data_IF_028008257898
#
_entry.id   IF_028008257898
#
_cell.length_a   1.000
_cell.length_b   1.000
_cell.length_c   1.000
_cell.angle_alpha   90.00
_cell.angle_beta   90.00
_cell.angle_gamma   90.00
#
_symmetry.space_group_name_H-M   'P 1'
#
loop_
_entity.id
_entity.type
_entity.pdbx_description
1 polymer ?
#
# COMPACT_ATOMS: atom_id res chain seq x y z
N UNK A 1 1.90 -4.76 -6.82
CA UNK A 1 0.76 -3.44 -6.68
C UNK A 1 0.51 -3.99 -4.79
N UNK A 2 0.09 -2.99 -4.04
CA UNK A 2 -0.70 -3.10 -2.80
C UNK A 2 -1.73 -2.30 -2.60
N UNK A 3 -2.92 -2.73 -1.85
CA UNK A 3 -4.03 -2.28 -1.56
C UNK A 3 -3.93 -1.82 -0.02
N UNK A 4 -4.53 -0.70 0.24
CA UNK A 4 -4.67 -0.64 1.57
C UNK A 4 -5.83 -1.72 2.28
N UNK A 5 -6.13 -2.28 3.76
CA UNK A 5 -7.29 -3.03 3.85
C UNK A 5 -7.73 -2.45 4.31
N UNK A 6 -9.24 -2.53 4.06
CA UNK A 6 -10.24 -3.52 3.25
C UNK A 6 -10.56 -3.17 1.86
N UNK A 7 -11.36 -1.64 2.52
CA UNK A 7 -12.22 -1.25 0.77
C UNK A 7 -10.83 -0.77 -0.48
N UNK A 8 -10.23 -0.75 -0.35
CA UNK A 8 -8.64 -0.75 -1.30
C UNK A 8 -8.68 -2.07 -2.10
N UNK A 9 -9.08 -2.86 -1.25
CA UNK A 9 -8.18 -4.44 -1.64
C UNK A 9 -9.20 -4.74 -3.06
N UNK A 10 -10.58 -4.47 -3.06
CA UNK A 10 -11.35 -5.52 -4.65
C UNK A 10 -10.41 -4.06 -5.95
N UNK A 11 -10.29 -3.03 -5.45
CA UNK A 11 -9.83 -1.96 -6.73
C UNK A 11 -8.74 -2.37 -7.00
N UNK A 12 -7.37 -2.51 -6.17
CA UNK A 12 -6.47 -3.03 -6.05
C UNK A 12 -6.06 -4.29 -6.93
N UNK A 13 -6.86 -5.27 -6.35
CA UNK A 13 -6.74 -6.54 -7.08
C UNK A 13 -7.28 -6.31 -8.63
N UNK A 14 -8.52 -5.66 -8.82
CA UNK A 14 -8.80 -5.74 -10.09
C UNK A 14 -7.70 -4.53 -10.98
N UNK A 15 -7.16 -3.66 -10.34
CA UNK A 15 -6.28 -2.69 -11.33
C UNK A 15 -5.17 -3.71 -11.88
N UNK A 16 -4.77 -4.26 -10.75
CA UNK A 16 -3.41 -5.23 -10.76
C UNK A 16 -3.73 -6.56 -11.92
N UNK A 17 -4.86 -7.39 -11.89
CA UNK A 17 -5.30 -8.01 -12.64
C UNK A 17 -5.23 -7.41 -13.99
N UNK A 18 -6.14 -6.23 -14.29
CA UNK A 18 -6.06 -5.54 -15.60
C UNK A 18 -4.65 -5.23 -16.37
N UNK A 19 -4.12 -4.60 -15.53
CA UNK A 19 -2.67 -4.36 -16.04
C UNK A 19 -1.86 -5.55 -16.06
N UNK A 20 -1.46 -6.75 -15.70
CA UNK A 20 -1.22 -8.07 -15.44
C UNK A 20 -0.27 -7.53 -14.44
N UNK A 21 -0.22 -7.18 -13.65
CA UNK A 21 0.76 -7.00 -12.79
C UNK A 21 0.41 -7.82 -11.39
N UNK A 22 1.82 -7.99 -10.54
CA UNK A 22 1.67 -8.92 -9.42
C UNK A 22 0.88 -7.82 -8.09
N UNK A 23 0.19 -8.60 -7.22
CA UNK A 23 -0.15 -7.97 -6.71
C UNK A 23 0.07 -8.52 -4.89
N UNK A 24 0.20 -7.68 -3.94
CA UNK A 24 0.45 -8.61 -2.84
C UNK A 24 0.04 -7.70 -1.88
N UNK A 25 -0.49 -8.98 -0.74
CA UNK A 25 -1.23 -8.10 0.55
C UNK A 25 -1.20 -7.71 1.57
N UNK A 26 -1.71 -7.00 1.96
CA UNK A 26 -1.18 -6.10 3.45
C UNK A 26 -1.51 -6.43 4.70
N UNK A 27 -1.08 -6.77 5.49
CA UNK A 27 -1.92 -7.18 6.49
C UNK A 27 -1.88 -5.93 7.68
N UNK A 28 -2.89 -5.89 8.44
CA UNK A 28 -3.25 -5.42 9.71
C UNK A 28 -2.49 -5.29 10.80
N UNK A 29 -1.98 -6.57 11.05
CA UNK A 29 -1.34 -6.73 12.35
C UNK A 29 0.00 -8.33 11.35
N UNK A 30 1.05 -8.06 12.21
CA UNK A 30 2.02 -8.94 11.74
C UNK A 30 1.24 -10.63 12.17
N UNK A 31 2.08 -11.49 11.24
CA UNK A 31 1.92 -13.06 11.38
C UNK A 31 1.94 -13.12 13.14
N UNK A 32 1.07 -14.33 13.36
CA UNK A 32 1.43 -14.64 15.30
C UNK A 32 2.66 -15.61 15.36
N UNK A 33 3.29 -16.04 14.07
CA UNK A 33 4.33 -17.16 14.36
C UNK A 33 5.06 -17.21 12.91
N UNK A 34 5.95 -17.37 13.11
CA UNK A 34 7.06 -17.29 12.12
C UNK A 34 7.37 -15.93 12.04
N UNK A 35 8.39 -15.45 11.01
CA UNK A 35 8.74 -14.18 10.33
C UNK A 35 7.41 -13.46 10.34
N UNK A 36 7.47 -12.29 11.15
CA UNK A 36 6.37 -11.43 11.48
C UNK A 36 6.44 -10.49 10.43
N UNK A 37 6.27 -10.38 9.14
CA UNK A 37 6.05 -9.80 7.73
C UNK A 37 4.34 -9.46 8.02
N UNK A 38 4.49 -8.17 7.42
CA UNK A 38 3.12 -7.41 6.93
C UNK A 38 2.90 -7.92 5.48
N UNK A 39 3.40 -8.28 4.48
CA UNK A 39 3.59 -8.40 3.30
C UNK A 39 3.29 -9.70 3.16
N UNK A 40 2.13 -10.80 2.23
CA UNK A 40 2.56 -11.51 1.62
C UNK A 40 2.98 -11.58 0.62
N UNK A 41 3.24 -12.71 0.15
CA UNK A 41 4.64 -12.57 -0.95
C UNK A 41 6.08 -12.25 -1.05
N UNK A 42 6.49 -12.33 -2.07
CA UNK A 42 8.03 -11.69 -1.91
C UNK A 42 7.87 -10.56 -2.78
N UNK A 43 8.73 -9.12 -1.83
CA UNK A 43 9.33 -8.36 -2.36
C UNK A 43 10.59 -8.33 -2.94
N UNK A 44 10.75 -7.85 -4.40
CA UNK A 44 12.26 -7.83 -4.27
C UNK A 44 12.73 -6.41 -4.22
N UNK A 45 14.28 -6.46 -3.86
CA UNK A 45 14.92 -4.76 -3.27
C UNK A 45 14.79 -3.92 -4.71
N UNK A 46 14.21 -2.86 -4.36
CA UNK A 46 14.41 -1.87 -5.19
C UNK A 46 12.86 -2.13 -6.10
N UNK A 47 12.44 -2.41 -5.85
CA UNK A 47 10.81 -2.96 -6.78
C UNK A 47 10.16 -2.30 -6.55
N UNK A 48 9.59 -1.38 -7.37
CA UNK A 48 8.57 -0.39 -7.49
C UNK A 48 7.24 -0.82 -7.14
N UNK A 49 6.68 -0.11 -5.90
CA UNK A 49 5.33 -0.84 -5.78
C UNK A 49 4.56 0.64 -5.80
N UNK A 50 2.91 0.77 -6.56
CA UNK A 50 2.20 1.62 -6.16
C UNK A 50 0.93 0.97 -5.39
N UNK A 51 0.95 1.76 -4.36
CA UNK A 51 -0.14 1.77 -3.00
C UNK A 51 -1.46 2.09 -3.73
N UNK A 52 -2.46 1.01 -3.64
CA UNK A 52 -4.21 1.60 -3.91
C UNK A 52 -5.01 1.63 -2.45
N UNK A 53 -5.69 2.73 -2.57
CA UNK A 53 -6.93 2.89 -1.48
C UNK A 53 -7.86 3.67 -2.02
N UNK A 54 -9.11 3.46 -1.28
CA UNK A 54 -10.72 4.03 -1.44
C UNK A 54 -10.54 5.19 -1.39
N UNK A 55 -9.95 5.53 -0.43
CA UNK A 55 -9.86 7.65 0.05
C UNK A 55 -8.48 7.71 0.80
N UNK A 56 -8.42 8.99 0.68
CA UNK A 56 -7.36 9.59 1.58
C UNK A 56 -7.92 10.76 2.63
N UNK A 57 -7.53 10.52 4.26
CA UNK A 57 -7.68 11.43 4.95
C UNK A 57 -6.70 12.23 5.83
N UNK A 58 -6.20 11.38 6.77
CA UNK A 58 -5.07 11.96 7.81
C UNK A 58 -3.73 11.09 6.93
N UNK A 59 -3.87 10.35 6.28
CA UNK A 59 -2.41 9.73 5.62
C UNK A 59 -1.99 8.32 6.33
N UNK A 60 -2.25 8.32 7.79
CA UNK A 60 -1.64 7.25 8.72
C UNK A 60 -1.90 6.10 8.25
N UNK A 61 -2.89 5.28 7.62
CA UNK A 61 -2.89 4.04 6.94
C UNK A 61 -2.18 3.64 5.68
N UNK A 62 -1.60 5.04 4.87
CA UNK A 62 -0.41 4.80 4.09
C UNK A 62 0.79 4.68 4.35
N UNK A 63 1.23 5.93 5.41
CA UNK A 63 2.06 6.17 6.26
C UNK A 63 2.43 4.65 6.81
N UNK A 64 2.29 3.99 7.03
CA UNK A 64 1.89 2.49 7.67
C UNK A 64 1.94 1.46 6.38
N UNK A 65 1.84 1.87 5.34
CA UNK A 65 1.57 0.74 4.08
C UNK A 65 3.19 1.23 3.50
N UNK A 66 3.33 2.06 3.45
CA UNK A 66 4.52 2.52 3.14
C UNK A 66 6.04 2.06 3.92
N UNK A 67 5.90 2.44 5.07
CA UNK A 67 7.10 2.00 6.03
C UNK A 67 7.21 0.60 6.11
N UNK A 68 6.34 -0.36 5.92
CA UNK A 68 6.07 -1.76 5.94
C UNK A 68 6.64 -2.33 4.79
N UNK A 69 6.47 -1.46 3.55
CA UNK A 69 6.65 -2.05 2.08
C UNK A 69 8.33 -1.48 1.94
N UNK A 70 8.95 -0.36 2.51
CA UNK A 70 10.35 -0.11 2.41
C UNK A 70 10.77 -0.76 3.65
N UNK A 71 10.56 -1.31 4.37
CA UNK A 71 11.58 -2.31 5.50
C UNK A 71 11.43 -3.68 4.70
N UNK A 72 10.94 -4.17 3.66
CA UNK A 72 11.02 -5.03 2.89
C UNK A 72 11.86 -4.62 1.48
N UNK A 73 11.88 -3.49 1.55
CA UNK A 73 12.45 -3.26 0.65
C UNK A 73 12.24 -2.46 -0.78
N UNK A 74 11.14 -2.66 -0.87
CA UNK A 74 10.62 -1.93 -1.69
C UNK A 74 11.05 -0.37 -1.66
N UNK A 75 11.07 -0.60 -3.35
CA UNK A 75 10.13 1.62 -3.75
C UNK A 75 9.15 1.86 -4.01
N UNK A 76 8.74 2.99 -2.96
CA UNK A 76 7.30 3.41 -2.84
C UNK A 76 7.56 4.78 -3.01
N UNK A 77 7.23 4.81 -4.07
CA UNK A 77 6.88 6.69 -5.08
C UNK A 77 5.86 6.69 -5.05
N UNK A 78 4.87 5.95 -5.45
CA UNK A 78 3.13 6.72 -5.90
C UNK A 78 2.18 6.19 -5.41
N UNK A 79 0.94 6.88 -4.99
CA UNK A 79 -0.34 6.38 -4.16
C UNK A 79 -1.18 6.60 -5.23
N UNK A 80 -2.42 5.77 -5.76
CA UNK A 80 -3.63 6.66 -6.20
C UNK A 80 -4.50 6.32 -4.96
N UNK A 81 -5.77 7.09 -5.49
CA UNK A 81 -6.20 6.93 -4.00
C UNK A 81 -8.16 7.79 -5.27
N UNK A 82 -9.08 6.90 -5.02
CA UNK A 82 -10.44 7.21 -6.08
C UNK A 82 -10.86 8.83 -5.34
N UNK A 83 -10.63 9.10 -3.91
CA UNK A 83 -11.30 10.31 -3.20
C UNK A 83 -9.72 10.92 -2.38
N UNK A 84 -9.55 12.08 -2.50
CA UNK A 84 -8.95 12.79 -1.57
C UNK A 84 -9.99 13.71 -1.23
N UNK A 85 -9.42 13.53 0.43
CA UNK A 85 -10.38 14.30 1.81
C UNK A 85 -9.14 15.16 2.80
N UNK A 86 -8.11 14.89 1.87
CA UNK A 86 -6.85 15.71 3.10
C UNK A 86 -7.45 17.43 3.04
N UNK A 87 -7.23 17.48 4.29
CA UNK A 87 -7.26 19.32 4.40
C UNK A 87 -6.15 20.13 3.43
N UNK A 88 -6.60 21.27 2.94
CA UNK A 88 -4.83 22.01 2.04
C UNK A 88 -3.65 21.87 3.35
N UNK A 89 -4.17 21.84 3.92
CA UNK A 89 -3.20 21.84 5.21
C UNK A 89 -1.65 20.59 5.07
N UNK A 90 -2.52 19.46 4.82
CA UNK A 90 -1.55 18.31 4.69
C UNK A 90 -1.05 18.06 3.05
N UNK A 91 -1.29 19.01 1.85
CA UNK A 91 -0.71 19.15 1.08
C UNK A 91 0.69 19.24 0.93
N UNK A 92 0.75 20.24 1.92
CA UNK A 92 2.56 21.15 2.00
C UNK A 92 3.65 19.68 2.53
N UNK A 93 3.16 18.54 2.74
CA UNK A 93 4.41 17.45 2.75
C UNK A 93 4.77 16.82 1.62
N UNK A 94 5.20 17.59 -0.07
CA UNK A 94 5.58 17.25 -1.09
C UNK A 94 7.07 17.66 -0.69
#
# INVERSE_FOLDING_TARGET
>A
MVAIPLAGIPFGTLIANQLHKPFYLLRKEPKKHGLKKLIEGEIKNGQKILIVDDLISSGFSKLFAINALREEGANVENLFVFIDRTSDSLKDFE
#
